data_IF_664826259771
#
_entry.id   IF_664826259771
#
_cell.length_a   1.000
_cell.length_b   1.000
_cell.length_c   1.000
_cell.angle_alpha   90.00
_cell.angle_beta   90.00
_cell.angle_gamma   90.00
#
_symmetry.space_group_name_H-M   'P 1'
#
loop_
_entity.id
_entity.type
_entity.pdbx_description
1 polymer ?
#
# COMPACT_ATOMS: atom_id res chain seq x y z
N UNK A 1 -17.79 -5.82 4.55
CA UNK A 1 -16.90 -5.26 3.09
C UNK A 1 -17.01 -6.39 2.10
N UNK A 2 -16.85 -6.07 0.71
CA UNK A 2 -17.45 -6.95 -0.05
C UNK A 2 -16.18 -7.03 -1.02
N UNK A 3 -15.09 -6.73 -0.12
CA UNK A 3 -13.84 -7.48 -0.89
C UNK A 3 -13.01 -8.11 -0.05
N UNK A 4 -12.62 -8.90 -0.79
CA UNK A 4 -11.80 -10.14 -0.36
C UNK A 4 -10.28 -9.79 -0.01
N UNK A 5 -9.64 -10.85 0.87
CA UNK A 5 -7.99 -10.39 1.38
C UNK A 5 -7.04 -10.24 0.35
N UNK A 6 -7.57 -10.25 -1.09
CA UNK A 6 -6.93 -10.33 -2.32
C UNK A 6 -7.13 -9.23 -2.86
N UNK A 7 -8.41 -8.73 -2.36
CA UNK A 7 -9.44 -7.12 -3.06
C UNK A 7 -10.09 -6.88 -4.08
N UNK A 8 -10.82 -8.81 -4.23
CA UNK A 8 -11.65 -8.92 -5.15
C UNK A 8 -13.11 -8.25 -4.50
N UNK A 9 -13.36 -7.64 -5.41
CA UNK A 9 -15.19 -7.63 -5.30
C UNK A 9 -16.23 -8.77 -5.36
N UNK A 10 -16.94 -9.14 -4.50
CA UNK A 10 -18.25 -9.87 -4.70
C UNK A 10 -19.07 -9.32 -4.64
N UNK A 11 -19.83 -9.39 -6.07
CA UNK A 11 -21.41 -8.96 -6.01
C UNK A 11 -22.15 -9.21 -5.14
N UNK A 12 -22.95 -8.40 -4.29
CA UNK A 12 -24.41 -9.12 -3.15
C UNK A 12 -25.44 -9.94 -4.00
N UNK A 13 -25.64 -10.98 -3.17
CA UNK A 13 -27.19 -11.90 -3.55
C UNK A 13 -27.55 -11.34 -4.70
N UNK A 14 -28.14 -12.03 -5.43
CA UNK A 14 -28.79 -11.48 -6.55
C UNK A 14 -28.12 -11.39 -7.95
N UNK A 15 -26.96 -10.66 -7.84
CA UNK A 15 -26.17 -10.40 -9.29
C UNK A 15 -25.23 -11.44 -9.02
N UNK A 16 -24.84 -11.75 -10.80
CA UNK A 16 -25.76 -10.83 -11.91
C UNK A 16 -27.31 -11.33 -12.27
N UNK A 17 -27.96 -9.98 -13.02
CA UNK A 17 -29.21 -10.15 -13.58
C UNK A 17 -29.43 -11.25 -14.17
N UNK A 18 -30.37 -11.94 -13.97
CA UNK A 18 -30.52 -12.77 -15.46
C UNK A 18 -31.91 -12.61 -16.21
N UNK A 19 -31.97 -12.82 -17.71
CA UNK A 19 -32.63 -11.97 -18.76
C UNK A 19 -34.45 -12.39 -18.29
N UNK A 20 -34.74 -11.09 -18.56
CA UNK A 20 -36.52 -11.54 -18.10
C UNK A 20 -36.45 -11.37 -16.26
N UNK A 21 -35.67 -11.16 -15.85
CA UNK A 21 -35.76 -10.76 -13.94
C UNK A 21 -36.31 -9.51 -13.77
N UNK A 22 -37.33 -9.26 -12.65
CA UNK A 22 -37.42 -8.04 -12.48
C UNK A 22 -36.31 -7.38 -11.53
N UNK A 23 -36.46 -5.88 -11.44
CA UNK A 23 -35.54 -5.33 -10.62
C UNK A 23 -36.05 -4.86 -9.57
N UNK A 24 -36.17 -5.29 -8.39
CA UNK A 24 -36.49 -4.75 -7.18
C UNK A 24 -35.81 -4.28 -6.64
N UNK A 25 -36.35 -3.26 -5.91
CA UNK A 25 -35.86 -2.58 -4.93
C UNK A 25 -35.03 -3.21 -3.27
N UNK A 26 -35.86 -4.13 -3.57
CA UNK A 26 -35.10 -5.05 -2.46
C UNK A 26 -33.41 -5.82 -2.44
N UNK A 27 -33.10 -5.67 -3.80
CA UNK A 27 -32.01 -5.80 -4.04
C UNK A 27 -30.63 -4.94 -5.23
N UNK A 28 -31.84 -4.00 -5.37
CA UNK A 28 -31.14 -3.01 -6.46
C UNK A 28 -30.39 -2.41 -5.73
N UNK A 29 -31.21 -1.69 -4.48
CA UNK A 29 -30.69 -0.42 -3.66
C UNK A 29 -29.38 -0.79 -3.13
N UNK A 30 -29.28 -1.90 -2.37
CA UNK A 30 -28.25 -2.52 -1.44
C UNK A 30 -27.30 -2.87 -2.14
N UNK A 31 -27.08 -3.05 -3.22
CA UNK A 31 -25.94 -3.50 -4.43
C UNK A 31 -25.59 -1.84 -4.76
N UNK A 32 -26.42 -0.83 -5.02
CA UNK A 32 -25.63 0.36 -5.63
C UNK A 32 -25.11 1.23 -4.34
N UNK A 33 -25.94 0.90 -3.07
CA UNK A 33 -25.46 1.42 -1.74
C UNK A 33 -23.96 0.61 -1.27
N UNK A 34 -23.51 -0.68 -2.01
CA UNK A 34 -22.42 -1.70 -1.52
C UNK A 34 -21.05 -0.81 -2.29
N UNK A 35 -21.72 -1.06 -3.41
CA UNK A 35 -20.90 -0.28 -4.73
C UNK A 35 -20.68 1.43 -4.32
N UNK A 36 -20.99 2.20 -3.76
CA UNK A 36 -20.91 3.43 -3.44
C UNK A 36 -20.25 3.34 -2.52
N UNK A 37 -20.22 2.07 -1.46
CA UNK A 37 -19.50 2.34 -0.33
C UNK A 37 -17.74 2.06 -0.62
N UNK A 38 -17.68 1.29 -1.89
CA UNK A 38 -16.62 0.53 -2.02
C UNK A 38 -16.00 1.46 -2.80
N UNK A 39 -16.52 2.18 -3.40
CA UNK A 39 -15.91 3.52 -4.62
C UNK A 39 -15.37 4.72 -3.15
N UNK A 40 -16.08 4.66 -2.49
CA UNK A 40 -15.56 6.06 -1.34
C UNK A 40 -14.38 5.43 -0.65
N UNK A 41 -13.82 3.95 -0.18
CA UNK A 41 -13.12 3.35 -0.22
C UNK A 41 -11.66 3.25 -0.73
N UNK A 42 -11.83 3.68 -2.25
CA UNK A 42 -10.90 3.18 -3.12
C UNK A 42 -10.46 4.65 -3.53
N UNK A 43 -8.84 4.50 -3.44
CA UNK A 43 -7.84 5.77 -3.43
C UNK A 43 -8.32 6.63 -5.30
N UNK A 44 -8.53 7.97 -5.22
CA UNK A 44 -8.80 8.33 -6.09
C UNK A 44 -7.81 8.34 -7.31
N UNK A 45 -7.40 7.91 -8.43
CA UNK A 45 -6.99 7.79 -9.59
C UNK A 45 -6.59 8.98 -9.97
N UNK A 46 -7.43 10.55 -10.10
CA UNK A 46 -7.26 11.61 -10.22
C UNK A 46 -6.93 12.69 -9.76
N UNK A 47 -6.79 11.80 -8.06
CA UNK A 47 -6.37 12.83 -6.83
C UNK A 47 -7.45 13.55 -6.55
N UNK A 48 -8.69 13.35 -6.79
CA UNK A 48 -10.02 13.79 -6.10
C UNK A 48 -10.32 13.29 -4.81
N UNK A 49 -10.03 13.90 -3.88
CA UNK A 49 -10.18 13.61 -2.35
C UNK A 49 -8.82 12.61 -2.27
N UNK A 50 -8.09 13.19 -1.15
CA UNK A 50 -6.96 12.80 -0.28
C UNK A 50 -7.90 11.86 0.36
N UNK A 51 -5.98 10.72 0.89
CA UNK A 51 -6.33 10.48 2.36
C UNK A 51 -6.81 10.91 3.31
N UNK A 52 -7.60 10.14 3.85
CA UNK A 52 -8.19 10.54 5.85
C UNK A 52 -7.27 9.95 6.71
N UNK A 53 -6.61 8.66 6.09
CA UNK A 53 -5.33 8.32 6.97
C UNK A 53 -4.28 7.96 6.40
N UNK A 54 -3.44 7.98 7.04
CA UNK A 54 -1.76 7.30 6.67
C UNK A 54 -1.93 6.28 5.95
N UNK A 55 -0.95 6.39 4.83
CA UNK A 55 -1.27 4.79 3.98
C UNK A 55 -0.41 4.19 4.84
N UNK A 56 -0.73 2.76 5.04
CA UNK A 56 -0.09 1.88 5.64
C UNK A 56 0.39 0.35 4.61
N UNK A 57 1.75 0.69 4.38
CA UNK A 57 2.33 0.00 3.63
C UNK A 57 2.78 -1.47 4.03
N UNK A 58 3.14 -2.77 3.75
CA UNK A 58 3.93 -3.71 4.03
C UNK A 58 5.25 -3.08 4.45
N UNK A 59 5.92 -4.26 5.18
CA UNK A 59 7.34 -3.38 5.51
C UNK A 59 8.62 -3.87 4.79
N UNK A 60 8.09 -5.03 4.04
CA UNK A 60 8.88 -5.41 2.75
C UNK A 60 10.00 -6.16 3.02
N UNK A 61 11.40 -6.44 2.42
CA UNK A 61 12.29 -6.98 2.45
C UNK A 61 13.56 -5.92 1.50
N UNK A 62 14.59 -6.62 1.75
CA UNK A 62 15.90 -5.96 1.12
C UNK A 62 15.44 -6.90 -0.67
N UNK A 63 15.22 -7.53 -1.26
CA UNK A 63 14.83 -8.19 -2.38
C UNK A 63 13.52 -8.10 -2.70
N UNK A 64 12.68 -7.52 -1.78
CA UNK A 64 11.43 -7.43 -1.92
C UNK A 64 10.53 -6.42 -0.89
N UNK A 65 10.83 -4.93 -1.51
CA UNK A 65 10.77 -3.77 -0.59
C UNK A 65 9.10 -3.57 -0.84
N UNK A 66 8.50 -3.08 -0.11
CA UNK A 66 7.16 -2.66 0.46
C UNK A 66 6.65 -1.81 -0.31
N UNK A 67 7.36 -0.79 -1.35
CA UNK A 67 6.68 -0.06 -2.27
C UNK A 67 8.24 -0.03 -3.12
N UNK A 68 6.89 -0.28 -4.32
CA UNK A 68 8.76 -0.79 -5.52
C UNK A 68 7.74 -0.66 -7.06
N UNK A 69 8.56 -0.90 -7.74
CA UNK A 69 7.96 -0.50 -9.43
C UNK A 69 7.60 -1.65 -10.02
N UNK A 70 7.10 -1.81 -11.13
CA UNK A 70 6.31 -3.08 -11.83
C UNK A 70 7.32 -3.59 -12.37
N UNK A 71 8.03 -3.09 -13.09
CA UNK A 71 9.26 -3.49 -13.47
C UNK A 71 10.29 -3.46 -13.12
N UNK A 72 10.75 -3.29 -11.77
CA UNK A 72 11.95 -3.62 -10.86
C UNK A 72 11.29 -3.75 -9.82
N UNK A 73 11.05 -4.88 -9.68
CA UNK A 73 10.52 -5.52 -8.19
C UNK A 73 11.36 -5.95 -7.03
N UNK A 74 12.95 -5.52 -6.82
CA UNK A 74 13.78 -5.50 -6.60
C UNK A 74 14.43 -3.98 -6.05
N UNK A 75 13.76 -2.55 -6.82
CA UNK A 75 13.82 -1.74 -6.32
C UNK A 75 12.98 -0.79 -5.62
N UNK A 76 12.92 -0.34 -4.78
CA UNK A 76 12.26 -0.11 -4.16
C UNK A 76 12.32 0.81 -1.94
N UNK A 77 11.67 0.80 -1.73
CA UNK A 77 11.52 1.64 -0.17
C UNK A 77 11.33 -0.01 0.73
N UNK A 78 11.38 -0.46 1.83
CA UNK A 78 11.40 -1.13 2.56
C UNK A 78 11.77 -0.63 4.39
N UNK A 79 11.08 -1.16 5.37
CA UNK A 79 11.56 -1.12 6.68
C UNK A 79 12.25 -2.07 7.26
N UNK A 80 13.89 -2.13 7.84
CA UNK A 80 14.45 -3.35 7.99
C UNK A 80 13.92 -3.35 9.47
N UNK A 81 13.51 -2.85 10.24
CA UNK A 81 13.28 -2.67 11.87
C UNK A 81 12.69 -1.74 12.45
N UNK A 82 12.44 -1.45 13.49
CA UNK A 82 12.24 -0.22 13.92
C UNK A 82 13.06 0.92 14.16
N UNK A 83 12.89 2.25 13.44
CA UNK A 83 13.57 3.07 13.17
C UNK A 83 14.73 2.83 12.12
N UNK A 84 14.32 1.89 11.24
CA UNK A 84 15.08 1.89 10.52
C UNK A 84 14.31 1.31 8.88
N UNK A 85 14.81 2.43 7.68
CA UNK A 85 13.94 2.41 6.36
C UNK A 85 15.05 2.49 5.81
N UNK A 86 15.12 1.78 4.54
CA UNK A 86 16.31 1.78 3.72
C UNK A 86 15.82 1.65 2.40
N UNK A 87 16.40 2.25 1.63
CA UNK A 87 16.07 1.79 -0.29
C UNK A 87 17.16 1.27 -0.53
N UNK A 88 16.29 0.03 -1.78
CA UNK A 88 17.38 -1.12 -2.20
C UNK A 88 17.19 -0.70 -3.70
N UNK A 89 18.29 -1.25 -4.39
CA UNK A 89 18.13 -1.01 -6.36
C UNK A 89 19.03 -2.27 -6.61
N UNK A 90 17.87 -2.76 -7.08
CA UNK A 90 18.07 -4.73 -7.74
C UNK A 90 18.41 -5.28 -6.23
N UNK A 91 17.61 -5.32 -5.35
CA UNK A 91 18.03 -6.40 -4.11
C UNK A 91 19.01 -6.15 -3.31
N UNK A 92 19.79 -4.83 -3.48
CA UNK A 92 21.35 -3.93 -2.90
C UNK A 92 20.48 -3.16 -1.88
N UNK A 93 20.65 -2.93 -0.93
CA UNK A 93 20.50 -1.94 -0.43
C UNK A 93 21.85 -0.88 -0.45
N UNK A 94 20.66 0.59 -0.84
CA UNK A 94 21.69 1.94 -1.00
C UNK A 94 22.02 2.91 -0.55
N UNK A 95 20.67 3.15 0.52
CA UNK A 95 20.79 4.54 1.65
C UNK A 95 19.88 3.99 2.43
N UNK A 96 20.07 4.05 3.65
CA UNK A 96 19.44 3.85 4.78
C UNK A 96 19.22 4.99 5.24
N UNK A 97 18.10 5.11 6.30
CA UNK A 97 17.43 6.15 6.92
C UNK A 97 17.18 5.57 8.66
N UNK A 98 18.33 6.08 9.45
CA UNK A 98 18.16 5.49 10.89
C UNK A 98 18.83 6.67 11.96
N UNK A 99 17.70 7.02 12.76
CA UNK A 99 18.52 7.91 13.79
C UNK A 99 19.15 7.28 14.39
N UNK A 100 20.45 7.66 14.91
CA UNK A 100 21.54 7.18 15.88
C UNK A 100 21.17 7.83 17.32
N UNK A 101 20.18 6.95 17.82
CA UNK A 101 19.79 7.35 19.25
C UNK A 101 20.63 7.32 20.07
N UNK A 102 21.79 6.96 20.03
CA UNK A 102 23.44 6.50 21.20
C UNK A 102 23.95 7.69 21.35
N UNK A 103 23.97 8.42 20.05
CA UNK A 103 25.27 9.78 19.95
C UNK A 103 24.15 10.97 20.61
N UNK A 104 24.73 11.83 20.64
CA UNK A 104 24.08 13.21 21.53
C UNK A 104 23.77 14.28 20.12
N UNK A 105 22.46 14.72 20.72
CA UNK A 105 21.29 15.15 20.01
C UNK A 105 22.03 16.53 18.84
N UNK A 106 23.08 16.42 18.11
CA UNK A 106 23.88 17.55 17.36
C UNK A 106 24.84 16.44 16.42
N UNK A 107 24.89 15.32 16.81
CA UNK A 107 25.99 14.62 16.02
C UNK A 107 25.56 12.94 15.26
N UNK A 108 23.73 13.35 14.87
CA UNK A 108 23.28 12.07 14.53
C UNK A 108 23.58 11.92 13.37
N UNK A 109 23.69 11.24 12.59
CA UNK A 109 23.40 11.26 10.95
C UNK A 109 22.37 10.42 10.73
N UNK A 110 21.27 10.78 10.36
CA UNK A 110 19.77 10.18 9.68
C UNK A 110 20.27 9.82 8.40
N UNK A 111 20.96 10.12 7.65
CA UNK A 111 21.02 9.38 6.38
C UNK A 111 22.23 8.79 6.21
N UNK A 112 22.75 7.67 5.82
CA UNK A 112 23.83 6.93 5.28
C UNK A 112 23.47 6.04 3.72
N UNK A 113 24.54 6.44 2.98
CA UNK A 113 24.94 5.91 1.91
C UNK A 113 25.74 4.69 1.59
N UNK A 114 25.10 3.58 1.49
CA UNK A 114 26.38 2.58 1.09
C UNK A 114 27.58 3.03 0.20
N UNK A 115 28.89 2.46 0.67
CA UNK A 115 30.03 2.68 -0.64
C UNK A 115 30.52 1.78 -0.92
N UNK A 116 29.79 -0.18 -0.96
CA UNK A 116 30.38 -0.68 -1.39
C UNK A 116 31.03 -1.81 -0.50
N UNK A 117 31.29 -1.02 0.87
CA UNK A 117 31.78 -2.12 2.06
C UNK A 117 31.31 -1.85 3.67
N UNK A 118 30.62 -0.31 3.68
CA UNK A 118 29.96 -0.25 5.37
C UNK A 118 29.03 0.96 4.70
N UNK A 119 28.26 0.96 5.77
CA UNK A 119 26.76 1.80 5.97
C UNK A 119 27.81 3.63 6.53
#
# INVERSE_FOLDING_TARGET
>A
MPRDSAGNYTLPAGNPVVAGAVIETTWANPTMADIGNVLQDSLSRNGDGGMLVAFQNVDGTQAAPGITFTNELGTGFFRFGTADMRMTIQGTAVVRYRPDLSTPAGSRVPLQIYNGTDW
#
